data_IF_547115812645
#
_entry.id   IF_547115812645
#
_cell.length_a   1.000
_cell.length_b   1.000
_cell.length_c   1.000
_cell.angle_alpha   90.00
_cell.angle_beta   90.00
_cell.angle_gamma   90.00
#
_symmetry.space_group_name_H-M   'P 1'
#
loop_
_entity.id
_entity.type
_entity.pdbx_description
1 polymer ?
#
# COMPACT_ATOMS: atom_id res chain seq x y z
N UNK A 1 -1.84 7.94 27.69
CA UNK A 1 -0.84 8.48 26.81
C UNK A 1 -1.69 8.75 25.63
N UNK A 2 -2.80 9.25 25.18
CA UNK A 2 -3.40 9.20 23.96
C UNK A 2 -3.05 9.62 23.05
N UNK A 3 -2.52 8.47 22.18
CA UNK A 3 -1.49 9.01 20.60
C UNK A 3 -2.57 9.20 19.93
N UNK A 4 -2.37 10.54 19.13
CA UNK A 4 -3.23 11.50 18.20
C UNK A 4 -3.01 10.42 17.10
N UNK A 5 -4.30 9.86 16.67
CA UNK A 5 -4.11 8.94 15.37
C UNK A 5 -4.71 9.71 13.85
N UNK A 6 -3.69 9.64 12.87
CA UNK A 6 -4.09 9.75 11.41
C UNK A 6 -4.83 11.00 10.82
N UNK A 7 -4.16 11.92 10.35
CA UNK A 7 -4.87 13.03 8.92
C UNK A 7 -5.50 14.46 9.18
N UNK A 8 -6.15 14.60 8.34
CA UNK A 8 -7.14 15.25 8.34
C UNK A 8 -8.42 14.25 8.34
N UNK A 9 -9.84 14.70 9.21
CA UNK A 9 -10.10 13.63 9.65
C UNK A 9 -10.40 11.93 10.21
N UNK A 10 -8.80 11.94 10.18
CA UNK A 10 -8.73 10.31 10.94
C UNK A 10 -8.28 9.35 9.92
N UNK A 11 -8.11 10.00 8.89
CA UNK A 11 -8.23 8.43 7.79
C UNK A 11 -6.33 8.31 6.97
N UNK A 12 -5.90 7.56 6.74
CA UNK A 12 -4.43 7.52 6.32
C UNK A 12 -4.63 6.10 5.06
N UNK A 13 -3.93 6.32 4.19
CA UNK A 13 -3.83 5.64 2.97
C UNK A 13 -2.22 4.21 3.16
N UNK A 14 -3.38 2.93 3.37
CA UNK A 14 -2.24 2.15 4.03
C UNK A 14 -1.94 0.70 2.67
N UNK A 15 -2.29 1.18 1.75
CA UNK A 15 -1.98 0.82 0.06
C UNK A 15 -1.08 1.76 -0.62
N UNK A 16 -0.26 1.93 -0.44
CA UNK A 16 0.94 3.09 -1.74
C UNK A 16 2.57 2.08 -1.64
N UNK A 17 2.31 1.94 -3.20
CA UNK A 17 3.79 1.79 -3.79
C UNK A 17 4.69 2.56 -4.14
N UNK A 18 6.56 2.16 -3.80
CA UNK A 18 7.18 3.00 -4.05
C UNK A 18 7.63 2.85 -5.41
N UNK A 19 9.00 3.80 -6.17
CA UNK A 19 9.55 3.35 -6.96
C UNK A 19 10.13 2.29 -6.95
N UNK A 20 10.32 1.80 -6.01
CA UNK A 20 11.10 0.21 -5.50
C UNK A 20 10.32 -1.18 -5.64
N UNK A 21 9.26 -1.06 -5.93
CA UNK A 21 8.15 -1.99 -6.66
C UNK A 21 8.49 -2.60 -7.47
N UNK A 22 9.21 -4.26 -8.03
CA UNK A 22 9.59 -4.32 -9.03
C UNK A 22 8.18 -4.41 -9.60
N UNK A 23 8.72 -3.55 -11.18
CA UNK A 23 8.09 -4.02 -12.30
C UNK A 23 6.61 -3.15 -11.98
N UNK A 24 6.38 -2.42 -11.07
CA UNK A 24 5.27 -1.61 -10.46
C UNK A 24 5.43 -0.61 -9.78
N UNK A 25 6.36 0.49 -10.34
CA UNK A 25 7.06 1.19 -9.47
C UNK A 25 5.76 2.62 -9.44
N UNK A 26 5.38 2.94 -8.52
CA UNK A 26 4.32 3.81 -8.40
C UNK A 26 4.58 5.21 -8.50
N UNK A 27 5.52 6.14 -7.20
CA UNK A 27 5.52 7.22 -6.92
C UNK A 27 7.36 6.59 -6.16
N UNK A 28 8.19 8.36 -6.58
CA UNK A 28 9.63 8.33 -5.50
C UNK A 28 8.98 8.60 -4.21
N UNK A 29 9.54 7.83 -2.97
CA UNK A 29 9.69 7.78 -1.68
C UNK A 29 9.41 9.56 -1.24
N UNK A 30 10.68 10.28 -2.31
CA UNK A 30 10.38 11.68 -1.42
C UNK A 30 9.39 12.28 -1.67
N UNK A 31 8.63 12.40 -2.97
CA UNK A 31 7.31 12.83 -3.47
C UNK A 31 6.00 12.34 -2.47
N UNK A 32 5.92 11.06 -2.16
CA UNK A 32 5.03 10.80 -1.43
C UNK A 32 5.44 11.66 0.15
N UNK A 33 5.97 11.48 0.48
CA UNK A 33 6.43 12.21 1.93
C UNK A 33 6.05 13.88 1.72
N UNK A 34 6.40 14.55 0.56
CA UNK A 34 6.09 15.87 0.52
C UNK A 34 4.71 16.50 0.18
N UNK A 35 3.90 15.29 -0.79
CA UNK A 35 2.63 15.37 -0.77
C UNK A 35 1.78 14.44 0.40
N UNK A 36 1.99 13.54 1.56
CA UNK A 36 1.85 13.36 2.73
C UNK A 36 1.60 14.45 3.32
N UNK A 37 3.09 15.40 3.38
CA UNK A 37 2.66 16.52 4.25
C UNK A 37 2.33 17.64 3.91
N UNK A 38 1.89 17.56 2.11
CA UNK A 38 0.99 19.21 1.92
C UNK A 38 -0.57 18.71 2.21
N UNK A 39 -0.74 17.55 2.22
CA UNK A 39 -2.17 16.76 2.18
C UNK A 39 -2.35 17.09 3.94
N UNK A 40 -1.13 17.18 4.80
CA UNK A 40 -1.46 17.64 6.63
C UNK A 40 -1.66 15.98 7.19
N UNK A 41 -1.26 14.72 6.28
CA UNK A 41 -1.51 13.53 6.92
C UNK A 41 -0.14 13.49 7.83
N UNK A 42 -0.34 12.78 9.02
CA UNK A 42 -0.03 12.38 10.19
C UNK A 42 1.05 10.86 9.75
N UNK A 43 0.85 10.31 9.15
CA UNK A 43 1.18 8.67 8.68
C UNK A 43 1.23 8.32 7.50
N UNK A 44 2.20 7.68 7.08
CA UNK A 44 2.15 6.94 5.42
C UNK A 44 2.54 5.81 5.72
N UNK A 45 1.96 5.07 4.88
CA UNK A 45 2.37 3.56 4.37
C UNK A 45 3.22 3.35 3.57
N UNK A 46 3.66 2.24 3.49
CA UNK A 46 4.48 1.89 1.96
C UNK A 46 4.15 0.00 1.96
N UNK A 47 3.64 -0.44 0.98
CA UNK A 47 3.18 -1.88 0.40
C UNK A 47 3.76 -1.99 -0.55
N UNK A 48 5.19 -1.79 -1.25
CA UNK A 48 5.47 -2.64 -2.12
C UNK A 48 5.43 -4.01 -2.28
N UNK A 49 5.18 -4.46 -3.79
CA UNK A 49 5.00 -5.87 -4.37
C UNK A 49 6.09 -6.85 -4.33
N UNK A 50 5.62 -7.60 -3.47
CA UNK A 50 6.49 -9.44 -2.97
C UNK A 50 8.09 -8.91 -2.98
N UNK A 51 7.91 -7.96 -2.05
CA UNK A 51 9.01 -7.28 -1.70
C UNK A 51 9.10 -6.11 -0.73
N UNK A 52 9.79 -5.89 0.39
CA UNK A 52 10.82 -4.52 1.25
C UNK A 52 11.71 -3.82 0.50
N UNK A 53 12.16 -3.81 -0.84
CA UNK A 53 13.43 -3.22 -1.04
C UNK A 53 13.52 -1.83 -0.99
N UNK A 54 12.63 -0.91 -0.82
CA UNK A 54 12.65 0.54 -0.53
C UNK A 54 12.34 0.75 0.92
N UNK A 55 12.36 -0.51 1.58
CA UNK A 55 11.56 -0.12 3.33
C UNK A 55 12.01 0.27 4.32
N UNK A 56 13.48 0.13 4.15
CA UNK A 56 14.22 1.15 5.15
C UNK A 56 14.64 2.82 4.47
N UNK A 57 15.06 2.90 3.09
CA UNK A 57 15.19 4.41 2.69
C UNK A 57 13.69 5.02 3.14
N UNK A 58 12.76 4.44 2.79
CA UNK A 58 11.58 4.79 3.57
C UNK A 58 11.14 5.23 4.93
N UNK A 59 11.60 3.85 5.99
CA UNK A 59 11.66 4.32 6.96
C UNK A 59 12.47 5.72 7.73
N UNK A 60 13.90 5.55 6.87
CA UNK A 60 14.56 6.94 7.41
C UNK A 60 14.12 8.01 6.87
N UNK A 61 13.83 8.57 5.39
CA UNK A 61 13.13 9.16 4.81
C UNK A 61 11.61 10.06 5.93
N UNK A 62 10.78 9.10 5.98
CA UNK A 62 9.59 9.32 6.70
C UNK A 62 9.78 9.58 7.65
N UNK A 63 10.40 9.34 8.61
CA UNK A 63 10.85 9.53 10.14
C UNK A 63 11.81 11.05 10.44
N UNK A 64 12.30 11.14 9.40
CA UNK A 64 13.21 12.32 8.75
C UNK A 64 12.45 13.89 9.07
N UNK A 65 11.41 13.42 7.83
CA UNK A 65 9.93 14.23 7.43
C UNK A 65 9.19 14.38 8.69
N UNK A 66 9.49 13.52 10.31
CA UNK A 66 8.26 14.45 11.19
C UNK A 66 7.25 13.14 11.22
N UNK A 67 7.01 12.49 10.12
CA UNK A 67 5.92 11.59 10.18
C UNK A 67 6.01 9.93 10.36
N UNK A 68 5.03 9.36 10.49
CA UNK A 68 4.97 7.95 11.22
C UNK A 68 5.06 7.30 10.06
N UNK A 69 6.05 6.22 10.09
CA UNK A 69 5.73 5.01 8.95
C UNK A 69 5.44 4.26 9.33
N UNK A 70 4.48 3.22 8.15
CA UNK A 70 3.81 2.28 8.39
C UNK A 70 4.17 1.19 7.59
N UNK A 71 4.95 -0.37 7.63
CA UNK A 71 5.73 -0.76 6.81
C UNK A 71 4.65 -2.01 6.44
N UNK A 72 4.50 -2.37 5.46
CA UNK A 72 3.99 -3.91 5.20
C UNK A 72 4.24 -4.08 3.35
N UNK A 73 4.09 -5.11 3.37
CA UNK A 73 4.15 -5.64 1.64
C UNK A 73 2.76 -6.39 1.07
N UNK A 74 3.03 -5.66 -0.23
CA UNK A 74 1.67 -6.59 -1.22
C UNK A 74 2.25 -7.97 -1.38
N UNK A 75 1.62 -9.29 -1.15
CA UNK A 75 2.02 -10.42 -1.48
C UNK A 75 1.05 -10.99 -2.13
N UNK A 76 1.44 -11.43 -3.61
CA UNK A 76 0.83 -11.81 -4.61
C UNK A 76 0.74 -12.95 -4.42
N UNK A 77 0.20 -14.18 -4.27
CA UNK A 77 0.02 -15.48 -4.15
C UNK A 77 -0.22 -15.64 -5.38
N UNK A 78 0.78 -16.84 -6.11
CA UNK A 78 0.52 -17.65 -7.16
C UNK A 78 -0.71 -18.84 -6.60
N UNK A 79 -1.47 -19.02 -7.45
CA UNK A 79 -2.58 -20.06 -6.66
C UNK A 79 -1.36 -21.47 -6.30
N UNK A 80 -1.31 -22.30 -5.60
CA UNK A 80 -1.07 -23.20 -5.36
C UNK A 80 -1.19 -23.86 -6.24
N UNK A 81 -0.54 -24.97 -6.95
CA UNK A 81 -0.99 -25.84 -8.75
C UNK A 81 -1.75 -26.46 -7.80
N UNK A 82 -2.97 -26.83 -8.32
CA UNK A 82 -3.63 -28.26 -8.48
C UNK A 82 -2.72 -28.99 -9.59
N UNK A 83 -1.92 -29.44 -9.30
CA UNK A 83 -0.93 -31.22 -9.69
C UNK A 83 0.08 -30.35 -11.14
N UNK A 84 0.91 -30.92 -10.70
CA UNK A 84 1.89 -31.24 -12.12
C UNK A 84 2.76 -30.42 -13.07
N UNK A 85 3.94 -30.28 -12.80
CA UNK A 85 5.01 -29.49 -14.02
C UNK A 85 5.36 -28.41 -13.00
N UNK A 86 6.75 -28.22 -12.57
CA UNK A 86 7.03 -26.96 -11.85
C UNK A 86 7.05 -25.78 -12.69
N UNK A 87 6.72 -25.69 -13.92
CA UNK A 87 6.22 -23.68 -14.28
C UNK A 87 5.18 -22.51 -13.66
N UNK A 88 5.98 -21.62 -13.66
CA UNK A 88 5.59 -21.06 -13.13
C UNK A 88 4.16 -20.16 -13.41
N UNK A 89 2.99 -20.10 -12.82
CA UNK A 89 1.32 -19.50 -13.69
C UNK A 89 1.94 -18.68 -14.57
N UNK A 90 1.25 -18.84 -15.64
CA UNK A 90 1.89 -17.89 -16.74
C UNK A 90 0.49 -16.58 -16.64
N UNK A 91 1.32 -15.83 -16.00
CA UNK A 91 0.67 -14.38 -15.93
C UNK A 91 -0.07 -13.78 -17.01
N UNK A 92 -1.40 -14.04 -17.16
CA UNK A 92 -2.31 -13.45 -17.94
C UNK A 92 -2.37 -11.99 -18.26
N UNK A 93 -1.35 -11.35 -19.48
CA UNK A 93 -1.27 -9.97 -19.45
C UNK A 93 -3.08 -9.70 -19.87
N UNK A 94 -3.78 -9.97 -20.06
CA UNK A 94 -4.91 -9.15 -19.62
C UNK A 94 -5.67 -9.47 -18.49
N UNK A 95 -5.34 -9.89 -17.46
CA UNK A 95 -5.28 -10.51 -16.19
C UNK A 95 -4.44 -9.37 -14.98
N UNK A 96 -4.92 -7.65 -15.69
CA UNK A 96 -3.42 -6.65 -15.30
C UNK A 96 -4.23 -6.59 -13.48
N UNK A 97 -3.33 -6.45 -11.95
CA UNK A 97 -4.00 -6.65 -11.07
C UNK A 97 -4.86 -5.67 -10.64
N UNK A 98 -4.77 -4.37 -11.36
CA UNK A 98 -5.86 -3.36 -11.11
C UNK A 98 -7.21 -3.76 -10.36
N UNK A 99 -7.67 -5.07 -11.23
CA UNK A 99 -9.23 -5.62 -10.79
C UNK A 99 -8.78 -6.34 -9.27
N UNK A 100 -7.97 -5.22 -8.61
CA UNK A 100 -8.62 -5.82 -6.59
C UNK A 100 -10.01 -6.34 -6.53
N UNK A 101 -11.34 -6.00 -7.39
CA UNK A 101 -12.49 -7.10 -7.39
C UNK A 101 -12.21 -8.59 -7.19
N UNK A 102 -11.71 -8.61 -8.32
CA UNK A 102 -11.78 -10.17 -8.32
C UNK A 102 -10.83 -11.10 -8.10
N UNK A 103 -9.64 -10.81 -6.81
CA UNK A 103 -8.90 -11.77 -6.09
C UNK A 103 -9.96 -12.20 -4.81
N UNK A 104 -9.87 -13.95 -5.06
CA UNK A 104 -10.82 -14.63 -3.92
C UNK A 104 -9.79 -14.56 -2.59
N UNK A 105 -10.49 -14.24 -1.53
CA UNK A 105 -10.02 -13.72 -0.43
C UNK A 105 -9.23 -12.77 -0.41
N UNK A 106 -9.65 -11.35 -0.92
CA UNK A 106 -9.77 -9.71 -0.56
C UNK A 106 -11.04 -9.26 -0.27
N UNK A 107 -10.94 -9.45 0.39
CA UNK A 107 -12.07 -8.93 1.13
C UNK A 107 -12.11 -7.49 1.16
N UNK A 108 -12.39 -6.54 0.08
CA UNK A 108 -12.76 -5.28 0.06
C UNK A 108 -13.09 -5.04 1.13
N UNK A 109 -12.60 -4.33 2.24
CA UNK A 109 -13.41 -3.49 3.00
C UNK A 109 -14.56 -2.26 2.55
N UNK A 110 -16.12 -2.56 2.83
CA UNK A 110 -16.64 -1.65 1.97
C UNK A 110 -17.07 -0.28 2.76
N UNK A 111 -16.20 0.44 2.58
CA UNK A 111 -16.44 1.99 3.31
C UNK A 111 -18.29 1.89 2.93
N UNK A 112 -18.78 2.03 3.67
CA UNK A 112 -20.18 2.61 3.49
C UNK A 112 -19.99 4.41 3.10
N UNK A 113 -20.80 4.40 2.19
CA UNK A 113 -20.21 5.88 1.36
C UNK A 113 -21.47 7.04 2.34
N UNK A 114 -21.98 6.96 3.69
CA UNK A 114 -23.10 7.58 4.21
C UNK A 114 -22.48 7.49 5.48
N UNK A 115 -21.19 8.16 5.92
CA UNK A 115 -20.93 8.58 7.22
C UNK A 115 -20.37 10.18 7.48
N UNK A 116 -21.40 11.13 6.58
CA UNK A 116 -21.41 12.15 6.31
C UNK A 116 -21.74 12.73 8.20
N UNK A 117 -21.45 14.10 7.97
CA UNK A 117 -22.42 15.12 9.15
C UNK A 117 -22.12 15.25 10.68
N UNK A 118 -21.45 16.36 11.35
CA UNK A 118 -22.05 17.46 12.24
C UNK A 118 -21.06 17.02 13.47
N UNK A 119 -20.31 17.43 14.42
CA UNK A 119 -20.37 18.74 15.22
C UNK A 119 -18.65 18.69 15.66
#
# INVERSE_FOLDING_TARGET
>A
MTRKRSGPTGFVHLHVRSEHSHLYGAGRIEELIQTARALGYHDLALTDRNGLYGSIAFYRKVREAGLKPILGVELIEGAPGRGGSGDPPRLDPARQPHDASNVPGCSRIRLDPTSGSSR
#
